data_IF_622003879568
#
_entry.id   IF_622003879568
#
_cell.length_a   1.000
_cell.length_b   1.000
_cell.length_c   1.000
_cell.angle_alpha   90.00
_cell.angle_beta   90.00
_cell.angle_gamma   90.00
#
_symmetry.space_group_name_H-M   'P 1'
#
loop_
_entity.id
_entity.type
_entity.pdbx_description
1 polymer ?
#
# COMPACT_ATOMS: atom_id res chain seq x y z
N UNK A 1 -9.55 17.16 -27.44
CA UNK A 1 -10.04 16.08 -27.63
C UNK A 1 -9.73 14.89 -27.30
N UNK A 2 -8.45 15.07 -26.12
CA UNK A 2 -7.84 13.93 -25.86
C UNK A 2 -8.35 13.61 -23.88
N UNK A 3 -9.05 15.01 -23.40
CA UNK A 3 -9.63 15.21 -22.15
C UNK A 3 -10.70 14.43 -22.05
N UNK A 4 -11.70 14.76 -22.99
CA UNK A 4 -13.31 14.15 -23.24
C UNK A 4 -13.26 12.85 -23.23
N UNK A 5 -12.58 11.94 -23.75
CA UNK A 5 -12.44 10.29 -23.64
C UNK A 5 -11.69 9.73 -22.27
N UNK A 6 -11.12 10.54 -21.84
CA UNK A 6 -10.46 10.37 -20.67
C UNK A 6 -11.28 10.56 -19.54
N UNK A 7 -12.17 11.46 -19.60
CA UNK A 7 -13.29 11.84 -18.76
C UNK A 7 -14.38 10.67 -18.86
N UNK A 8 -14.95 10.09 -20.10
CA UNK A 8 -15.66 9.38 -20.14
C UNK A 8 -15.36 7.65 -19.67
N UNK A 9 -14.02 7.38 -19.76
CA UNK A 9 -13.61 6.45 -18.97
C UNK A 9 -13.59 6.79 -18.08
N UNK A 10 -13.68 7.32 -17.15
CA UNK A 10 -13.26 7.74 -15.56
C UNK A 10 -14.96 7.46 -15.39
N UNK A 11 -16.15 8.16 -15.68
CA UNK A 11 -17.20 8.64 -15.49
C UNK A 11 -17.65 6.39 -15.28
N UNK A 12 -17.52 5.87 -16.38
CA UNK A 12 -17.85 4.46 -16.33
C UNK A 12 -17.23 3.59 -15.67
N UNK A 13 -16.25 4.18 -14.71
CA UNK A 13 -15.23 2.85 -14.00
C UNK A 13 -16.03 3.44 -12.65
N UNK A 14 -15.77 4.64 -12.62
CA UNK A 14 -17.10 4.75 -11.25
C UNK A 14 -18.89 4.43 -10.95
N UNK A 15 -19.25 4.08 -12.36
CA UNK A 15 -20.80 3.75 -12.18
C UNK A 15 -20.51 1.90 -12.05
N UNK A 16 -19.63 1.67 -12.68
CA UNK A 16 -19.09 0.04 -12.21
C UNK A 16 -18.69 -0.51 -11.50
N UNK A 17 -18.00 0.70 -10.60
CA UNK A 17 -17.33 0.79 -9.10
C UNK A 17 -18.81 0.93 -8.06
N UNK A 18 -19.71 1.76 -8.46
CA UNK A 18 -20.90 1.73 -7.25
C UNK A 18 -21.51 0.56 -7.42
N UNK A 19 -21.85 -0.31 -8.17
CA UNK A 19 -22.02 -1.71 -8.52
C UNK A 19 -21.72 -3.14 -8.01
N UNK A 20 -20.48 -2.82 -7.85
CA UNK A 20 -19.19 -3.78 -7.73
C UNK A 20 -18.32 -3.58 -6.48
N UNK A 21 -18.21 -2.74 -6.30
CA UNK A 21 -17.18 -2.59 -5.31
C UNK A 21 -15.94 -2.21 -6.14
N UNK A 22 -15.44 -1.69 -5.25
CA UNK A 22 -13.79 -1.21 -5.70
C UNK A 22 -12.79 -2.47 -6.20
N UNK A 23 -13.10 -2.95 -7.01
CA UNK A 23 -12.40 -4.38 -7.23
C UNK A 23 -12.12 -3.97 -8.74
N UNK A 24 -10.79 -3.52 -8.61
CA UNK A 24 -10.02 -2.88 -10.39
C UNK A 24 -10.38 -4.48 -11.00
N UNK A 25 -9.90 -5.17 -10.77
CA UNK A 25 -10.17 -6.48 -11.66
C UNK A 25 -11.37 -6.50 -12.62
N UNK A 26 -12.28 -6.74 -11.26
CA UNK A 26 -13.80 -7.18 -11.51
C UNK A 26 -14.63 -5.97 -12.51
N UNK A 27 -13.82 -4.87 -12.20
CA UNK A 27 -14.84 -3.78 -12.92
C UNK A 27 -14.09 -3.70 -14.47
N UNK A 28 -12.81 -3.83 -14.46
CA UNK A 28 -11.67 -4.28 -16.01
C UNK A 28 -12.26 -5.19 -16.66
N UNK A 29 -12.73 -6.25 -15.97
CA UNK A 29 -13.40 -7.17 -16.76
C UNK A 29 -15.37 -7.32 -17.41
N UNK A 30 -15.33 -6.09 -16.29
CA UNK A 30 -17.10 -5.85 -16.50
C UNK A 30 -16.69 -4.85 -17.56
N UNK A 31 -16.20 -4.37 -17.72
CA UNK A 31 -15.91 -2.80 -18.66
C UNK A 31 -15.59 -3.72 -20.12
N UNK A 32 -14.86 -4.43 -19.96
CA UNK A 32 -14.27 -5.26 -21.02
C UNK A 32 -14.95 -5.90 -21.59
N UNK A 33 -15.99 -6.85 -21.41
CA UNK A 33 -16.87 -7.33 -21.25
C UNK A 33 -18.34 -7.03 -22.33
N UNK A 34 -18.64 -5.67 -21.73
CA UNK A 34 -19.41 -4.62 -22.37
C UNK A 34 -18.96 -4.02 -23.29
N UNK A 35 -17.75 -3.35 -23.83
CA UNK A 35 -17.42 -3.02 -24.84
C UNK A 35 -16.53 -3.67 -26.20
N UNK A 36 -16.27 -4.79 -25.70
CA UNK A 36 -15.72 -5.46 -26.53
C UNK A 36 -15.54 -7.33 -26.47
N UNK A 37 -17.09 -7.54 -26.66
CA UNK A 37 -17.14 -9.35 -25.97
C UNK A 37 -16.39 -10.18 -26.81
N UNK A 38 -16.54 -9.46 -28.27
CA UNK A 38 -15.79 -10.72 -29.26
C UNK A 38 -14.62 -11.04 -29.02
N UNK A 39 -13.57 -10.06 -28.70
CA UNK A 39 -12.22 -9.80 -28.48
C UNK A 39 -12.11 -10.28 -27.18
N UNK A 40 -12.59 -10.23 -26.09
CA UNK A 40 -12.69 -11.11 -24.84
C UNK A 40 -12.97 -12.73 -24.90
N UNK A 41 -14.09 -12.80 -25.81
CA UNK A 41 -14.14 -14.37 -26.65
C UNK A 41 -12.50 -14.58 -26.91
N UNK A 42 -12.26 -14.57 -27.85
CA UNK A 42 -10.97 -14.42 -28.35
C UNK A 42 -9.75 -14.30 -27.88
N UNK A 43 -9.50 -13.40 -26.82
CA UNK A 43 -8.41 -13.68 -26.01
C UNK A 43 -8.45 -14.65 -24.95
N UNK A 44 -9.82 -15.07 -24.69
CA UNK A 44 -9.86 -16.56 -23.90
C UNK A 44 -9.61 -17.82 -24.55
N UNK A 45 -10.11 -18.22 -25.68
CA UNK A 45 -9.22 -19.06 -26.59
C UNK A 45 -8.38 -19.31 -26.79
N UNK A 46 -7.52 -17.93 -27.20
CA UNK A 46 -5.98 -17.65 -27.37
C UNK A 46 -5.15 -17.81 -26.04
N UNK A 47 -5.35 -17.60 -24.93
CA UNK A 47 -5.05 -17.56 -23.88
C UNK A 47 -4.41 -16.52 -23.34
N UNK A 48 -4.27 -15.32 -24.23
CA UNK A 48 -4.40 -13.57 -24.28
C UNK A 48 -5.15 -12.64 -23.35
N UNK A 49 -5.68 -13.05 -22.12
CA UNK A 49 -6.87 -12.62 -21.71
C UNK A 49 -6.10 -11.99 -20.55
N UNK A 50 -4.91 -12.39 -19.81
CA UNK A 50 -4.38 -11.66 -19.14
C UNK A 50 -3.21 -10.39 -19.67
N UNK A 51 -3.20 -10.75 -20.64
CA UNK A 51 -2.12 -10.05 -21.10
C UNK A 51 -2.97 -8.28 -22.10
N UNK A 52 -4.13 -8.66 -22.63
CA UNK A 52 -5.36 -7.47 -22.88
C UNK A 52 -5.81 -6.77 -21.45
N UNK A 53 -5.74 -7.54 -20.52
CA UNK A 53 -6.56 -6.70 -19.59
C UNK A 53 -5.33 -6.28 -18.63
N UNK A 54 -4.45 -6.40 -18.34
CA UNK A 54 -3.61 -6.04 -18.00
C UNK A 54 -3.35 -3.90 -17.82
N UNK A 55 -3.36 -3.74 -19.08
CA UNK A 55 -3.57 -2.08 -19.15
C UNK A 55 -4.51 -1.51 -18.63
N UNK A 56 -5.84 -2.16 -18.62
CA UNK A 56 -6.70 -1.60 -18.13
C UNK A 56 -7.10 -1.77 -16.83
N UNK A 57 -6.85 -2.44 -16.34
CA UNK A 57 -6.82 -2.85 -14.68
C UNK A 57 -5.88 -1.47 -14.01
N UNK A 58 -4.83 -1.21 -14.78
CA UNK A 58 -3.87 -0.45 -14.30
C UNK A 58 -4.47 0.64 -14.10
N UNK A 59 -5.25 1.53 -15.41
CA UNK A 59 -5.92 2.77 -15.47
C UNK A 59 -7.01 2.49 -14.40
N UNK A 60 -7.81 1.62 -14.50
CA UNK A 60 -9.00 1.37 -13.89
C UNK A 60 -8.31 1.51 -11.78
N UNK A 61 -7.13 1.16 -11.41
CA UNK A 61 -6.84 0.96 -10.40
C UNK A 61 -5.70 2.37 -10.44
N UNK A 62 -5.57 3.21 -11.38
CA UNK A 62 -5.35 4.80 -11.28
C UNK A 62 -6.31 5.66 -11.11
N UNK A 63 -7.37 5.09 -11.58
CA UNK A 63 -9.29 6.33 -11.44
C UNK A 63 -9.49 6.00 -9.90
N UNK A 64 -9.68 4.76 -9.36
CA UNK A 64 -9.92 4.78 -7.99
C UNK A 64 -8.95 5.17 -6.94
N UNK A 65 -7.87 5.32 -7.23
CA UNK A 65 -6.89 6.13 -6.48
C UNK A 65 -6.71 7.56 -6.59
N UNK A 66 -7.28 7.78 -7.59
CA UNK A 66 -7.20 9.52 -8.05
C UNK A 66 -8.66 9.90 -7.16
N UNK A 67 -9.39 9.64 -7.22
CA UNK A 67 -10.83 9.53 -6.53
C UNK A 67 -10.26 9.33 -4.80
N UNK A 68 -9.65 8.99 -4.57
CA UNK A 68 -8.90 8.94 -3.18
C UNK A 68 -7.97 9.71 -3.11
N UNK A 69 -7.40 10.06 -3.76
CA UNK A 69 -6.52 11.47 -4.20
C UNK A 69 -7.49 13.19 -3.96
N UNK A 70 -8.32 13.10 -4.86
CA UNK A 70 -9.44 13.85 -4.80
C UNK A 70 -10.13 14.22 -3.70
N UNK A 71 -10.41 13.12 -2.71
CA UNK A 71 -11.08 12.83 -1.54
C UNK A 71 -10.11 12.86 -0.42
N UNK A 72 -8.35 12.69 -0.85
CA UNK A 72 -7.30 12.66 0.06
C UNK A 72 -6.63 14.09 -0.13
N UNK A 73 -7.59 15.04 -0.73
CA UNK A 73 -7.61 16.59 -0.31
C UNK A 73 -8.30 16.33 1.29
N UNK A 74 -8.90 15.52 1.92
CA UNK A 74 -9.22 15.91 2.95
C UNK A 74 -8.08 15.89 3.90
N UNK A 75 -8.54 17.40 4.18
CA UNK A 75 -7.36 17.81 5.18
C UNK A 75 -8.29 16.72 6.62
N UNK A 76 -7.04 16.83 7.77
CA UNK A 76 -7.42 16.10 9.19
C UNK A 76 -8.76 16.00 10.04
N UNK A 77 -9.49 16.95 8.61
CA UNK A 77 -10.27 16.89 9.62
C UNK A 77 -11.81 16.02 9.38
N UNK A 78 -11.47 14.89 8.62
CA UNK A 78 -12.10 13.73 8.70
C UNK A 78 -12.04 12.96 9.35
N UNK A 79 -11.19 12.68 10.53
CA UNK A 79 -11.00 12.01 11.48
C UNK A 79 -11.46 12.25 12.54
N UNK A 80 -12.56 11.41 13.01
CA UNK A 80 -13.34 11.92 14.17
C UNK A 80 -12.68 12.08 15.66
N UNK A 81 -12.49 13.57 15.88
CA UNK A 81 -12.13 13.98 17.06
C UNK A 81 -11.65 13.34 18.32
N UNK A 82 -12.28 12.49 18.55
CA UNK A 82 -11.43 11.55 19.79
C UNK A 82 -10.58 10.46 19.27
N UNK A 83 -10.27 10.46 17.64
CA UNK A 83 -9.21 9.63 17.44
C UNK A 83 -8.13 10.47 17.28
N UNK A 84 -8.23 12.00 16.86
CA UNK A 84 -7.38 13.12 16.59
C UNK A 84 -5.76 12.85 18.17
N UNK A 85 -6.06 12.88 19.14
CA UNK A 85 -4.43 12.54 19.85
C UNK A 85 -4.26 11.59 19.43
N UNK A 86 -4.66 10.35 19.05
CA UNK A 86 -3.88 8.90 19.11
C UNK A 86 -2.81 9.19 17.68
N UNK A 87 -3.78 9.94 16.73
CA UNK A 87 -3.14 9.89 15.21
C UNK A 87 -1.62 10.99 15.51
N UNK A 88 -2.42 12.22 16.05
CA UNK A 88 -1.11 13.43 16.00
C UNK A 88 0.27 12.87 16.61
N UNK A 89 0.43 11.73 17.52
CA UNK A 89 1.34 11.40 17.82
C UNK A 89 2.36 9.87 16.87
N UNK A 90 2.01 9.71 15.82
CA UNK A 90 2.08 8.55 14.98
C UNK A 90 2.98 9.46 13.85
N UNK A 91 3.75 8.81 14.01
CA UNK A 91 5.12 9.02 12.52
C UNK A 91 4.76 9.36 11.30
N UNK A 92 3.61 8.57 10.59
CA UNK A 92 3.60 8.24 9.42
C UNK A 92 1.91 8.50 9.04
N UNK A 93 1.20 9.49 8.16
CA UNK A 93 -0.12 9.54 7.24
C UNK A 93 -0.70 7.88 7.34
N UNK A 94 0.46 7.30 6.95
CA UNK A 94 0.06 5.86 6.78
C UNK A 94 0.92 4.64 6.88
N UNK A 95 0.51 3.50 7.24
CA UNK A 95 1.22 2.10 7.56
C UNK A 95 1.16 1.00 6.72
N UNK A 96 1.94 0.03 6.50
CA UNK A 96 2.26 -0.71 5.64
C UNK A 96 1.21 -2.00 6.37
N UNK A 97 0.14 -2.67 5.68
CA UNK A 97 -0.41 -3.53 6.12
C UNK A 97 -0.17 -5.21 5.28
N UNK A 98 0.14 -6.17 5.84
CA UNK A 98 0.89 -6.87 4.76
C UNK A 98 0.01 -7.92 4.70
N UNK A 99 -1.26 -7.82 4.77
CA UNK A 99 -2.58 -8.89 4.26
C UNK A 99 -3.17 -7.98 2.66
N UNK A 100 -3.02 -7.07 2.76
CA UNK A 100 -3.05 -5.70 1.91
C UNK A 100 -1.75 -5.38 0.26
N UNK A 101 -0.57 -6.19 0.98
CA UNK A 101 0.79 -5.83 0.61
C UNK A 101 0.98 -4.19 0.23
N UNK A 102 0.11 -3.55 0.81
CA UNK A 102 0.37 -2.26 0.49
C UNK A 102 0.74 -1.41 1.83
N UNK A 103 0.58 0.05 1.51
CA UNK A 103 0.64 1.00 2.85
C UNK A 103 -0.86 1.96 2.44
N UNK A 104 -1.67 1.42 3.77
CA UNK A 104 -3.04 1.68 3.94
C UNK A 104 -3.24 3.44 4.90
N UNK A 105 -3.69 4.67 4.46
CA UNK A 105 -3.89 5.45 5.05
C UNK A 105 -4.53 5.19 6.30
N UNK A 106 -4.12 6.20 7.66
CA UNK A 106 -4.90 6.74 8.84
C UNK A 106 -6.67 6.39 8.73
N UNK A 107 -6.81 7.28 7.94
CA UNK A 107 -8.33 7.42 7.84
C UNK A 107 -9.05 5.90 7.93
N UNK A 108 -8.58 4.89 6.54
CA UNK A 108 -8.65 3.40 6.45
C UNK A 108 -8.74 2.74 7.65
N UNK A 109 -7.40 2.77 8.08
CA UNK A 109 -7.23 2.10 9.28
C UNK A 109 -8.16 2.44 10.35
N UNK A 110 -8.75 3.42 10.79
CA UNK A 110 -9.59 3.91 11.56
C UNK A 110 -11.02 3.37 11.30
N UNK A 111 -11.34 3.04 10.57
CA UNK A 111 -12.95 2.23 9.50
C UNK A 111 -12.64 0.95 9.39
N UNK A 112 -11.29 0.67 9.36
CA UNK A 112 -11.61 -1.39 9.27
C UNK A 112 -10.44 -1.40 10.36
N UNK A 113 -10.92 -2.14 11.26
CA UNK A 113 -9.80 -2.60 12.88
C UNK A 113 -8.95 -3.42 12.71
N UNK A 114 -9.20 -4.24 11.60
CA UNK A 114 -8.48 -5.87 11.18
C UNK A 114 -7.57 -5.06 10.54
N UNK A 115 -7.36 -4.49 9.60
CA UNK A 115 -6.27 -3.81 9.20
C UNK A 115 -5.00 -2.74 9.57
N UNK A 116 -5.94 -1.91 10.53
CA UNK A 116 -5.29 -1.79 11.78
C UNK A 116 -4.47 -2.40 12.75
N UNK A 117 -4.90 -3.52 13.11
CA UNK A 117 -4.40 -4.99 13.75
C UNK A 117 -3.11 -5.38 13.66
N UNK A 118 -3.72 -5.60 11.98
CA UNK A 118 -2.39 -5.89 10.83
C UNK A 118 -1.00 -5.16 11.02
N UNK A 119 -1.59 -4.02 10.45
CA UNK A 119 -0.26 -2.92 10.55
C UNK A 119 0.55 -2.70 12.01
N UNK A 120 -0.28 -2.93 13.02
CA UNK A 120 0.51 -2.85 15.21
C UNK A 120 1.22 -4.31 14.52
N UNK A 121 0.63 -5.17 14.72
CA UNK A 121 1.49 -6.38 14.28
C UNK A 121 2.45 -5.88 13.98
N UNK A 122 2.47 -5.72 12.53
CA UNK A 122 3.62 -5.84 11.59
C UNK A 122 4.10 -4.61 11.93
N UNK A 123 4.49 -3.58 12.79
CA UNK A 123 5.04 -2.39 13.06
C UNK A 123 5.76 -3.00 14.31
N UNK A 124 5.07 -4.58 15.11
CA UNK A 124 6.32 -4.61 16.21
C UNK A 124 7.02 -5.64 16.19
N UNK A 125 6.57 -6.63 15.33
CA UNK A 125 7.75 -7.28 14.73
C UNK A 125 8.80 -6.52 14.01
N UNK A 126 8.61 -5.54 13.11
CA UNK A 126 9.75 -4.70 12.10
C UNK A 126 10.23 -3.76 13.79
N UNK A 127 10.00 -3.71 14.91
CA UNK A 127 10.81 -3.06 15.75
C UNK A 127 11.02 -3.98 16.64
N UNK A 128 10.68 -5.25 16.97
CA UNK A 128 11.66 -5.90 17.52
C UNK A 128 12.75 -6.58 16.53
N UNK A 129 12.67 -7.07 15.46
CA UNK A 129 13.94 -7.07 14.26
C UNK A 129 14.99 -6.45 14.28
N UNK A 130 14.42 -4.79 14.36
CA UNK A 130 15.40 -3.57 14.25
C UNK A 130 16.75 -3.71 15.74
N UNK A 131 15.07 -4.16 17.11
CA UNK A 131 16.18 -4.40 17.83
C UNK A 131 17.48 -5.09 18.60
N UNK A 132 16.87 -6.33 17.73
CA UNK A 132 17.15 -7.92 17.68
C UNK A 132 18.57 -7.51 16.83
N UNK A 133 18.91 -6.59 16.05
CA UNK A 133 19.72 -6.10 14.71
C UNK A 133 20.91 -5.29 15.78
N UNK A 134 20.08 -4.15 16.32
CA UNK A 134 21.18 -3.49 17.14
C UNK A 134 22.02 -4.02 18.25
N UNK A 135 21.10 -5.02 18.90
CA UNK A 135 22.02 -5.91 19.85
C UNK A 135 23.14 -6.88 19.15
N UNK A 136 23.27 -7.14 18.05
CA UNK A 136 23.99 -7.52 17.42
C UNK A 136 25.42 -6.93 16.96
N UNK A 137 24.99 -5.69 16.44
CA UNK A 137 25.99 -4.57 16.11
C UNK A 137 26.66 -3.96 17.52
N UNK A 138 25.96 -3.85 18.74
CA UNK A 138 27.00 -3.50 20.23
C UNK A 138 27.41 -4.90 20.78
N UNK A 139 27.30 -6.18 19.98
CA UNK A 139 28.29 -6.96 20.07
C UNK A 139 29.35 -7.09 19.16
N UNK A 140 29.16 -7.01 18.09
CA UNK A 140 30.30 -6.44 16.98
C UNK A 140 31.64 -5.76 17.51
N UNK A 141 30.63 -4.62 18.14
CA UNK A 141 31.09 -2.83 18.20
C UNK A 141 32.22 -3.45 19.57
N UNK A 142 31.49 -4.27 20.68
CA UNK A 142 32.58 -4.75 21.62
C UNK A 142 33.74 -5.80 21.09
N UNK A 143 33.33 -6.65 20.27
CA UNK A 143 34.48 -7.46 19.80
C UNK A 143 35.22 -7.02 19.09
N UNK A 144 35.50 -5.96 18.52
CA UNK A 144 35.81 -5.06 17.34
C UNK A 144 36.71 -4.47 18.70
N UNK A 145 36.33 -3.64 19.90
CA UNK A 145 36.84 -2.90 20.75
C UNK A 145 37.60 -3.09 21.48
N UNK A 146 37.34 -4.42 22.04
CA UNK A 146 38.50 -5.48 22.99
C UNK A 146 39.44 -6.13 22.21
N UNK A 147 39.07 -6.47 20.67
CA UNK A 147 40.30 -6.68 20.11
C UNK A 147 41.65 -5.53 19.59
N UNK A 148 41.29 -4.86 20.16
CA UNK A 148 42.36 -3.46 19.96
C UNK A 148 43.75 -3.56 19.85
N UNK A 149 45.11 -4.00 19.64
CA UNK A 149 45.98 -4.21 19.76
C UNK A 149 46.73 -2.83 20.42
N UNK A 150 46.35 -1.85 20.42
CA UNK A 150 46.72 -0.74 21.55
C UNK A 150 46.55 -0.94 23.22
N UNK A 151 45.59 -1.58 23.38
CA UNK A 151 45.43 -2.27 25.07
C UNK A 151 46.01 -2.95 25.15
N UNK A 152 46.58 -4.12 24.27
CA UNK A 152 47.86 -4.79 24.53
C UNK A 152 49.43 -4.23 24.77
N UNK A 153 49.49 -3.19 24.47
CA UNK A 153 50.84 -2.82 24.59
C UNK A 153 50.96 -1.81 25.93
N UNK A 154 49.82 -1.81 26.57
CA UNK A 154 50.28 -1.18 28.00
C UNK A 154 50.55 -1.96 29.08
N UNK A 155 50.03 -3.48 29.20
CA UNK A 155 50.09 -4.61 30.30
C UNK A 155 51.66 -4.90 30.39
N UNK A 156 52.04 -4.81 29.26
CA UNK A 156 53.75 -5.20 29.10
C UNK A 156 54.90 -4.18 29.14
N UNK A 157 54.76 -3.03 29.28
CA UNK A 157 55.80 -2.27 29.82
C UNK A 157 56.21 -2.22 31.23
#
# INVERSE_FOLDING_TARGET
MLDSQSAGFAERVWEVASQLGNNAPKIADDMMEAAFPLTCTQARQEGAMRMLRTGIITEVKRILRNRSDILSQSDFSEICEIFTPFVQELRSKSYFVESAEEYVAIPALIAEPELLDDARRFMRRKGKECLDEADRLDALYVAVTADDPDARQEVSA
#
